data_IF_222962894224
#
_entry.id   IF_222962894224
#
_cell.length_a   1.000
_cell.length_b   1.000
_cell.length_c   1.000
_cell.angle_alpha   90.00
_cell.angle_beta   90.00
_cell.angle_gamma   90.00
#
_symmetry.space_group_name_H-M   'P 1'
#
loop_
_entity.id
_entity.type
_entity.pdbx_description
1 polymer ?
#
# COMPACT_ATOMS: atom_id res chain seq x y z
N UNK A 1 -12.61 8.74 -56.98
CA UNK A 1 -13.19 7.57 -56.59
C UNK A 1 -11.96 6.99 -55.73
N UNK A 2 -11.00 6.57 -56.50
CA UNK A 2 -9.56 5.60 -55.71
C UNK A 2 -9.37 6.42 -54.52
N UNK A 3 -9.32 7.57 -54.36
CA UNK A 3 -9.05 8.52 -53.13
C UNK A 3 -9.62 8.13 -51.94
N UNK A 4 -11.04 7.82 -52.36
CA UNK A 4 -12.55 7.59 -51.10
C UNK A 4 -11.96 6.22 -50.51
N UNK A 5 -12.00 5.49 -51.62
CA UNK A 5 -11.89 4.09 -51.24
C UNK A 5 -10.80 3.79 -50.26
N UNK A 6 -9.56 4.79 -50.79
CA UNK A 6 -8.41 4.18 -49.87
C UNK A 6 -8.67 4.86 -48.48
N UNK A 7 -8.99 6.14 -48.44
CA UNK A 7 -9.49 6.66 -47.00
C UNK A 7 -10.21 5.72 -46.30
N UNK A 8 -11.11 5.31 -47.13
CA UNK A 8 -12.16 4.21 -46.43
C UNK A 8 -11.73 2.89 -45.85
N UNK A 9 -10.43 2.63 -46.32
CA UNK A 9 -9.47 1.31 -46.13
C UNK A 9 -9.09 1.47 -44.75
N UNK A 10 -8.27 2.67 -44.83
CA UNK A 10 -7.56 3.69 -43.48
C UNK A 10 -8.74 3.82 -42.34
N UNK A 11 -9.72 3.99 -42.35
CA UNK A 11 -10.81 4.50 -41.42
C UNK A 11 -11.27 3.35 -40.76
N UNK A 12 -11.30 1.94 -41.87
CA UNK A 12 -11.73 0.85 -41.51
C UNK A 12 -11.19 -0.21 -40.18
N UNK A 13 -9.72 0.07 -40.78
CA UNK A 13 -7.96 -0.34 -39.83
C UNK A 13 -8.31 0.37 -38.71
N UNK A 14 -8.22 1.88 -39.19
CA UNK A 14 -8.87 2.65 -37.41
C UNK A 14 -9.42 2.28 -36.43
N UNK A 15 -10.76 1.91 -36.57
CA UNK A 15 -11.87 1.56 -36.44
C UNK A 15 -11.60 0.28 -35.67
N UNK A 16 -10.43 -0.89 -36.51
CA UNK A 16 -10.48 -2.02 -35.97
C UNK A 16 -8.94 -1.83 -34.76
N UNK A 17 -8.55 -1.17 -35.09
CA UNK A 17 -7.05 -0.67 -34.17
C UNK A 17 -7.62 0.01 -32.64
N UNK A 18 -8.82 0.71 -32.96
CA UNK A 18 -9.54 1.21 -31.57
C UNK A 18 -10.63 0.40 -30.89
N UNK A 19 -10.73 -0.87 -31.34
CA UNK A 19 -11.80 -1.75 -30.93
C UNK A 19 -10.66 -3.37 -30.05
N UNK A 20 -9.81 -3.00 -30.91
CA UNK A 20 -8.39 -4.12 -29.67
C UNK A 20 -7.77 -3.35 -29.14
N UNK A 21 -7.36 -2.16 -29.11
CA UNK A 21 -6.99 -1.35 -28.30
C UNK A 21 -7.77 -1.51 -26.72
N UNK A 22 -9.40 -1.16 -26.71
CA UNK A 22 -9.99 -1.38 -26.33
C UNK A 22 -10.63 -2.34 -25.42
N UNK A 23 -10.04 -3.54 -26.30
CA UNK A 23 -10.02 -4.83 -25.19
C UNK A 23 -8.99 -5.18 -24.67
N UNK A 24 -7.48 -4.96 -25.18
CA UNK A 24 -6.29 -4.77 -24.40
C UNK A 24 -6.28 -3.75 -23.53
N UNK A 25 -6.92 -2.56 -23.01
CA UNK A 25 -7.30 -1.80 -22.29
C UNK A 25 -8.03 -2.08 -21.41
N UNK A 26 -9.14 -2.90 -21.30
CA UNK A 26 -10.13 -3.87 -20.85
C UNK A 26 -9.42 -4.86 -19.95
N UNK A 27 -8.78 -5.45 -20.33
CA UNK A 27 -7.38 -6.79 -19.85
C UNK A 27 -6.60 -6.11 -18.58
N UNK A 28 -6.12 -5.17 -19.29
CA UNK A 28 -5.12 -4.33 -18.15
C UNK A 28 -5.17 -3.88 -16.88
N UNK A 29 -7.33 -2.96 -16.82
CA UNK A 29 -7.92 -2.78 -15.64
C UNK A 29 -8.23 -3.84 -15.00
N UNK A 30 -8.91 -5.03 -16.01
CA UNK A 30 -8.63 -6.23 -14.59
C UNK A 30 -7.92 -6.50 -13.94
N UNK A 31 -6.71 -6.62 -14.30
CA UNK A 31 -5.05 -6.86 -13.72
C UNK A 31 -4.93 -6.22 -12.88
N UNK A 32 -5.05 -4.81 -12.95
CA UNK A 32 -4.92 -3.73 -11.52
C UNK A 32 -5.79 -3.84 -10.76
N UNK A 33 -7.58 -4.26 -10.81
CA UNK A 33 -8.14 -3.90 -10.48
C UNK A 33 -7.99 -5.24 -9.36
N UNK A 34 -7.31 -6.21 -9.90
CA UNK A 34 -6.96 -7.97 -9.05
C UNK A 34 -5.88 -7.18 -7.81
N UNK A 35 -4.75 -6.56 -8.39
CA UNK A 35 -3.80 -6.00 -7.88
C UNK A 35 -4.28 -5.21 -7.12
N UNK A 36 -4.79 -4.18 -7.05
CA UNK A 36 -5.36 -3.46 -5.82
C UNK A 36 -6.14 -4.17 -5.38
N UNK A 37 -7.23 -5.10 -5.07
CA UNK A 37 -7.93 -6.01 -4.19
C UNK A 37 -6.74 -6.78 -3.68
N UNK A 38 -5.34 -7.36 -4.26
CA UNK A 38 -4.73 -7.94 -3.31
C UNK A 38 -4.10 -6.75 -2.26
N UNK A 39 -3.79 -5.56 -2.88
CA UNK A 39 -3.13 -5.20 -1.68
C UNK A 39 -3.87 -4.60 -0.50
N UNK A 40 -5.35 -4.27 -0.77
CA UNK A 40 -5.91 -4.42 0.52
C UNK A 40 -6.28 -5.45 1.23
N UNK A 41 -6.39 -6.55 0.39
CA UNK A 41 -6.36 -7.90 1.55
C UNK A 41 -5.15 -7.89 2.46
N UNK A 42 -3.61 -7.84 1.61
CA UNK A 42 -2.30 -7.48 2.48
C UNK A 42 -2.55 -6.56 3.58
N UNK A 43 -2.83 -5.14 2.96
CA UNK A 43 -2.75 -3.59 4.59
C UNK A 43 -3.88 -4.71 5.16
N UNK A 44 -5.13 -5.19 5.29
CA UNK A 44 -6.18 -5.79 6.55
C UNK A 44 -5.24 -6.72 6.78
N UNK A 45 -4.26 -7.49 6.42
CA UNK A 45 -3.27 -8.78 7.39
C UNK A 45 -2.40 -7.49 7.83
N UNK A 46 -2.05 -7.24 7.46
CA UNK A 46 -0.97 -5.93 8.41
C UNK A 46 -1.68 -5.39 9.46
N UNK A 47 -2.50 -4.58 9.45
CA UNK A 47 -3.60 -3.61 10.55
C UNK A 47 -3.84 -4.99 11.46
N UNK A 48 -4.15 -6.35 11.45
CA UNK A 48 -3.96 -7.42 12.08
C UNK A 48 -3.27 -7.99 13.17
N UNK A 49 -2.10 -7.80 12.23
CA UNK A 49 -0.66 -7.97 13.04
C UNK A 49 -0.54 -6.51 14.00
N UNK A 50 -0.41 -5.87 13.68
CA UNK A 50 -0.27 -4.25 13.80
C UNK A 50 -1.39 -4.64 15.39
N UNK A 51 -2.64 -4.90 14.96
CA UNK A 51 -3.12 -4.95 16.59
C UNK A 51 -2.88 -6.24 17.01
N UNK A 52 -2.32 -7.76 17.03
CA UNK A 52 -1.78 -8.54 17.62
C UNK A 52 -0.79 -7.79 18.54
N UNK A 53 0.52 -7.05 17.99
CA UNK A 53 1.53 -6.45 17.92
C UNK A 53 1.23 -5.11 19.52
N UNK A 54 0.27 -4.55 19.63
CA UNK A 54 -0.73 -3.85 20.21
C UNK A 54 -0.38 -4.05 21.34
N UNK A 55 -1.44 -5.92 21.71
CA UNK A 55 -1.73 -6.40 23.11
C UNK A 55 -0.36 -6.75 23.05
N UNK A 56 0.47 -7.41 22.75
CA UNK A 56 1.86 -8.19 22.91
C UNK A 56 2.42 -6.94 23.86
N UNK A 57 2.34 -5.86 23.30
CA UNK A 57 3.28 -4.28 23.96
C UNK A 57 2.69 -4.51 25.05
N UNK A 58 1.27 -4.11 25.27
CA UNK A 58 0.60 -4.24 26.43
C UNK A 58 0.91 -4.75 27.66
N UNK A 59 1.01 -6.05 27.99
CA UNK A 59 1.20 -7.42 28.02
C UNK A 59 2.88 -6.88 28.67
N UNK A 60 3.63 -6.66 28.08
CA UNK A 60 5.42 -5.96 28.46
C UNK A 60 4.98 -5.08 29.47
N UNK A 61 4.29 -4.16 29.06
CA UNK A 61 4.27 -2.94 30.29
C UNK A 61 3.72 -3.68 31.97
N UNK A 62 3.21 -4.26 31.53
CA UNK A 62 2.39 -5.14 32.72
C UNK A 62 3.29 -5.71 33.51
N UNK A 63 4.15 -6.61 32.61
CA UNK A 63 4.64 -7.47 33.34
C UNK A 63 6.50 -6.65 33.79
N UNK A 64 6.70 -5.36 32.94
CA UNK A 64 7.58 -4.54 33.67
C UNK A 64 7.25 -4.01 34.94
N UNK A 65 6.11 -3.50 35.27
CA UNK A 65 5.26 -2.87 35.84
C UNK A 65 5.71 -3.42 37.11
N UNK A 66 5.14 -5.24 36.97
CA UNK A 66 4.88 -6.22 37.81
C UNK A 66 6.81 -5.77 38.76
N UNK A 67 7.59 -5.89 37.82
CA UNK A 67 8.62 -6.02 38.09
C UNK A 67 9.54 -5.34 38.98
N UNK A 68 9.66 -3.52 38.54
CA UNK A 68 9.35 -2.52 39.02
C UNK A 68 8.83 -2.51 40.25
N UNK A 69 7.34 -3.04 40.85
CA UNK A 69 6.96 -3.06 42.29
C UNK A 69 7.47 -4.00 42.88
N UNK A 70 8.01 -5.31 42.94
CA UNK A 70 8.57 -6.38 43.42
C UNK A 70 10.19 -6.10 43.59
N UNK A 71 10.48 -5.46 42.66
CA UNK A 71 12.12 -4.97 43.15
C UNK A 71 12.02 -3.96 44.29
N UNK A 72 10.83 -2.80 44.19
CA UNK A 72 10.76 -1.82 45.29
C UNK A 72 10.69 -2.33 46.55
N UNK A 73 9.61 -3.76 46.99
CA UNK A 73 9.38 -4.75 47.74
C UNK A 73 10.91 -5.51 48.19
N UNK A 74 11.37 -5.82 47.28
CA UNK A 74 12.96 -6.43 48.08
C UNK A 74 14.39 -5.04 48.28
N UNK A 75 13.66 -3.96 47.98
CA UNK A 75 14.74 -3.09 48.28
C UNK A 75 14.40 -2.51 50.27
N UNK A 76 12.73 -2.56 50.01
CA UNK A 76 12.14 -2.62 51.49
C UNK A 76 12.69 -3.53 52.44
N UNK A 77 12.68 -4.99 51.94
CA UNK A 77 13.53 -6.04 52.85
C UNK A 77 15.09 -5.95 52.75
N UNK A 78 15.71 -5.58 51.95
CA UNK A 78 17.09 -5.30 52.30
C UNK A 78 17.63 -3.61 53.55
N UNK A 79 16.88 -2.88 53.52
CA UNK A 79 16.64 -1.72 54.46
C UNK A 79 16.21 -2.67 55.65
N UNK A 80 15.75 -3.61 56.49
CA UNK A 80 15.21 -4.41 57.36
C UNK A 80 16.44 -5.03 57.77
N UNK A 81 16.89 -5.89 56.56
CA UNK A 81 18.52 -6.29 56.62
C UNK A 81 19.47 -5.89 57.38
N UNK A 82 19.57 -4.44 56.50
CA UNK A 82 20.96 -3.73 57.24
C UNK A 82 20.29 -3.47 58.08
N UNK A 83 19.23 -2.48 58.61
CA UNK A 83 19.10 -2.28 60.16
C UNK A 83 19.10 -3.25 61.10
N UNK A 84 18.94 -4.70 60.72
CA UNK A 84 19.10 -5.82 61.89
C UNK A 84 20.76 -5.61 61.74
N UNK A 85 21.34 -5.93 60.81
CA UNK A 85 22.91 -5.77 60.72
C UNK A 85 23.90 -4.74 61.43
N UNK A 86 23.49 -3.87 61.75
CA UNK A 86 24.09 -2.87 61.90
C UNK A 86 23.41 -2.67 63.71
N UNK A 87 22.33 -3.58 64.08
CA UNK A 87 22.09 -3.19 65.06
C UNK A 87 22.87 -4.70 66.00
N UNK A 88 23.34 -5.99 65.12
CA UNK A 88 24.35 -7.13 65.50
C UNK A 88 25.24 -6.05 65.84
N UNK A 89 26.34 -5.64 64.62
CA UNK A 89 26.89 -4.38 64.74
C UNK A 89 27.22 -4.21 66.28
N UNK A 90 26.38 -3.29 66.43
CA UNK A 90 26.28 -2.50 67.89
C UNK A 90 26.33 -3.33 69.37
N UNK A 91 25.21 -4.80 69.32
CA UNK A 91 25.71 -5.28 69.89
C UNK A 91 26.34 -6.58 70.24
N UNK A 92 26.97 -6.52 69.23
CA UNK A 92 28.47 -7.40 68.64
C UNK A 92 29.97 -6.60 69.98
N UNK A 93 29.69 -5.50 69.52
CA UNK A 93 30.54 -4.40 69.92
C UNK A 93 30.51 -4.59 71.91
N UNK A 94 29.57 -3.94 72.27
CA UNK A 94 28.86 -3.90 73.46
C UNK A 94 29.35 -5.10 74.26
N UNK A 95 29.53 -6.68 73.67
CA UNK A 95 29.66 -7.40 74.07
C UNK A 95 31.45 -7.88 73.96
N UNK A 96 31.73 -7.28 73.02
CA UNK A 96 33.98 -7.05 73.01
C UNK A 96 33.87 -6.57 73.85
N UNK A 97 33.55 -5.21 74.41
CA UNK A 97 33.48 -4.57 75.23
C UNK A 97 33.65 -4.85 76.94
N UNK A 98 32.76 -5.42 77.28
CA UNK A 98 32.27 -6.38 78.24
C UNK A 98 32.93 -7.81 78.19
N UNK A 99 33.34 -8.27 77.41
CA UNK A 99 34.19 -9.66 77.67
C UNK A 99 36.18 -8.86 77.96
N UNK A 100 36.13 -7.77 77.12
CA UNK A 100 37.18 -7.14 77.87
C UNK A 100 37.63 -6.34 79.14
N UNK A 101 36.39 -6.02 79.76
CA UNK A 101 36.31 -5.71 81.27
C UNK A 101 36.35 -6.79 82.27
N UNK A 102 35.75 -7.99 81.44
CA UNK A 102 36.22 -9.68 82.59
C UNK A 102 37.54 -10.19 82.02
N UNK A 103 38.30 -9.34 81.86
CA UNK A 103 39.58 -9.63 82.25
C UNK A 103 39.82 -11.29 81.30
N UNK A 104 40.90 -12.10 81.88
CA UNK A 104 41.31 -13.48 81.32
C UNK A 104 39.83 -14.21 80.79
N UNK A 105 38.68 -14.05 82.28
CA UNK A 105 37.84 -14.83 81.99
C UNK A 105 36.84 -14.34 80.72
N UNK A 106 36.95 -13.48 80.27
CA UNK A 106 36.50 -12.99 79.35
C UNK A 106 36.74 -13.39 77.27
N UNK A 107 37.73 -14.09 77.62
CA UNK A 107 38.75 -13.69 76.02
C UNK A 107 38.21 -14.93 75.20
N UNK A 108 37.50 -16.11 75.56
CA UNK A 108 36.45 -17.07 74.84
C UNK A 108 35.32 -15.90 74.42
N UNK A 109 34.83 -15.16 74.78
CA UNK A 109 33.54 -14.21 74.85
C UNK A 109 34.20 -12.80 73.88
N UNK A 110 35.34 -12.60 74.25
CA UNK A 110 35.70 -11.55 72.62
C UNK A 110 36.09 -12.21 71.17
N UNK A 111 36.70 -13.31 71.42
CA UNK A 111 36.66 -13.95 69.89
C UNK A 111 35.25 -13.87 69.22
N UNK A 112 34.32 -14.35 69.72
CA UNK A 112 32.99 -14.53 69.23
C UNK A 112 32.38 -13.71 69.03
N UNK A 113 32.20 -12.38 69.97
CA UNK A 113 31.86 -11.15 69.60
C UNK A 113 32.55 -10.00 68.52
N UNK A 114 33.53 -10.55 68.25
CA UNK A 114 34.69 -9.86 67.43
C UNK A 114 34.28 -10.89 65.58
N UNK A 115 34.25 -12.16 65.46
CA UNK A 115 33.58 -12.32 64.67
C UNK A 115 32.26 -12.22 64.31
N UNK A 116 31.31 -11.83 65.26
CA UNK A 116 29.63 -11.41 64.63
C UNK A 116 30.06 -10.44 64.86
N UNK A 117 30.71 -9.32 64.78
CA UNK A 117 30.79 -8.03 64.43
C UNK A 117 31.70 -8.22 63.27
N UNK A 118 32.53 -8.84 62.69
CA UNK A 118 33.19 -9.16 61.34
C UNK A 118 31.72 -9.68 60.40
N UNK A 119 30.83 -10.68 60.90
CA UNK A 119 29.57 -11.43 60.27
C UNK A 119 28.84 -9.88 59.91
N UNK A 120 28.65 -9.18 60.67
CA UNK A 120 27.70 -7.92 60.99
C UNK A 120 27.94 -7.09 59.42
N UNK A 121 29.38 -6.91 59.71
CA UNK A 121 30.09 -5.63 58.65
C UNK A 121 29.71 -6.28 57.07
N UNK A 122 30.73 -7.67 57.34
CA UNK A 122 30.13 -8.11 55.89
C UNK A 122 28.55 -8.28 55.90
N UNK A 123 27.99 -8.53 56.08
CA UNK A 123 26.28 -8.32 56.08
C UNK A 123 26.11 -7.11 55.61
N UNK A 124 26.22 -6.22 55.59
CA UNK A 124 25.71 -4.38 55.96
C UNK A 124 26.41 -4.31 54.29
N UNK A 125 27.72 -4.83 54.01
CA UNK A 125 28.80 -4.35 52.49
C UNK A 125 27.53 -5.22 51.61
N UNK A 126 27.09 -6.97 51.98
CA UNK A 126 26.12 -7.41 50.98
C UNK A 126 24.97 -6.82 50.75
N UNK A 127 24.12 -6.58 51.32
CA UNK A 127 23.05 -5.58 51.45
C UNK A 127 23.22 -4.62 50.84
N UNK A 128 23.98 -3.77 50.58
CA UNK A 128 24.70 -2.12 50.07
C UNK A 128 25.04 -2.38 48.52
N UNK A 129 25.87 -3.78 47.92
CA UNK A 129 25.69 -4.21 46.93
C UNK A 129 24.04 -4.55 46.19
N UNK A 130 23.76 -5.68 46.72
CA UNK A 130 22.47 -5.70 46.44
C UNK A 130 21.41 -4.81 46.17
N UNK A 131 21.38 -3.30 47.09
CA UNK A 131 20.82 -2.33 47.50
C UNK A 131 21.31 -1.47 45.85
N UNK A 132 22.28 -1.68 45.26
CA UNK A 132 22.77 -0.93 44.42
C UNK A 132 22.17 -1.69 43.27
N UNK A 133 22.14 -2.92 42.92
CA UNK A 133 21.38 -3.75 42.06
C UNK A 133 20.54 -3.35 41.90
N UNK A 134 19.53 -3.59 42.91
CA UNK A 134 18.29 -3.23 42.56
C UNK A 134 17.38 -1.18 42.16
N UNK A 135 18.60 -0.71 42.43
CA UNK A 135 18.47 0.44 42.14
C UNK A 135 18.66 0.79 40.42
N UNK A 136 19.55 0.10 40.32
CA UNK A 136 19.91 -0.50 38.76
C UNK A 136 18.89 -1.39 38.02
N UNK A 137 17.97 -1.75 38.56
CA UNK A 137 17.18 -2.78 37.80
C UNK A 137 15.91 -1.78 37.76
N UNK A 138 15.49 -1.37 39.02
CA UNK A 138 14.39 0.07 38.82
C UNK A 138 14.38 0.93 37.75
N UNK A 139 15.68 1.34 37.33
CA UNK A 139 16.23 2.14 36.24
C UNK A 139 15.61 2.14 35.01
N UNK A 140 16.56 0.49 34.95
CA UNK A 140 16.32 -0.21 33.76
C UNK A 140 14.72 -0.47 33.49
N UNK A 141 14.01 -0.98 34.42
CA UNK A 141 12.36 -1.04 34.26
C UNK A 141 11.80 0.21 33.89
N UNK A 142 12.63 1.29 34.21
CA UNK A 142 11.74 2.69 33.90
C UNK A 142 12.33 3.08 32.07
N UNK A 143 13.29 2.87 32.07
CA UNK A 143 14.15 3.14 30.44
C UNK A 143 13.00 2.21 29.64
N UNK A 144 12.72 0.75 30.18
CA UNK A 144 12.04 -0.12 29.60
C UNK A 144 10.76 0.64 28.88
N UNK A 145 9.92 0.99 30.08
CA UNK A 145 8.61 1.10 30.15
C UNK A 145 8.60 2.36 29.11
N UNK A 146 9.83 2.88 29.14
CA UNK A 146 9.80 4.64 28.19
C UNK A 146 10.00 3.64 26.16
N UNK A 147 10.93 2.79 26.18
CA UNK A 147 11.44 2.51 25.10
C UNK A 147 9.53 1.94 24.45
N UNK A 148 9.38 1.43 25.20
CA UNK A 148 7.79 0.37 25.26
C UNK A 148 6.46 1.10 24.66
N UNK A 149 6.35 2.47 25.32
CA UNK A 149 5.57 3.57 25.25
C UNK A 149 6.26 4.16 23.77
N UNK A 150 6.95 4.55 23.23
CA UNK A 150 7.57 4.94 22.44
C UNK A 150 7.09 3.87 21.04
N UNK A 151 7.37 2.80 21.22
CA UNK A 151 7.08 1.46 20.19
C UNK A 151 5.36 1.74 20.12
N UNK A 152 4.47 1.94 20.98
CA UNK A 152 3.19 1.80 21.07
C UNK A 152 2.91 2.92 20.45
N UNK A 153 3.17 4.12 20.67
CA UNK A 153 2.93 5.39 19.48
C UNK A 153 3.29 5.31 18.16
N UNK A 154 4.44 4.42 17.20
CA UNK A 154 5.08 4.62 16.52
C UNK A 154 3.74 2.87 16.08
N UNK A 155 3.73 2.18 16.42
CA UNK A 155 2.49 0.54 16.47
C UNK A 155 1.30 1.62 15.77
N UNK A 156 0.55 2.81 16.52
CA UNK A 156 -0.43 3.63 16.38
C UNK A 156 -0.70 4.55 15.25
N UNK A 157 0.89 5.07 14.49
CA UNK A 157 1.00 5.92 13.79
C UNK A 157 0.99 5.21 12.63
N UNK A 158 1.95 3.27 12.34
CA UNK A 158 1.95 2.54 11.53
C UNK A 158 0.04 2.27 10.83
N UNK A 159 -0.65 2.07 12.40
CA UNK A 159 -2.67 2.01 11.84
C UNK A 159 -2.59 2.85 11.10
N UNK A 160 -2.66 4.34 11.26
CA UNK A 160 -3.07 5.61 10.58
C UNK A 160 -2.42 5.62 9.20
N UNK A 161 -1.53 5.53 8.73
CA UNK A 161 -0.61 5.51 7.60
C UNK A 161 -0.93 3.92 6.69
N UNK A 162 -1.13 2.71 7.43
CA UNK A 162 -2.07 1.80 6.42
C UNK A 162 -3.21 2.09 6.73
N UNK A 163 -4.54 2.69 7.23
CA UNK A 163 -5.52 2.91 6.98
C UNK A 163 -6.37 3.95 5.93
N UNK A 164 -4.94 5.38 5.66
CA UNK A 164 -4.70 6.13 4.81
C UNK A 164 -4.36 5.26 2.97
N UNK A 165 -3.66 4.19 3.49
CA UNK A 165 -3.09 3.22 2.04
C UNK A 165 -4.06 2.52 1.48
N UNK A 166 -5.01 2.04 2.62
CA UNK A 166 -6.46 1.11 2.18
C UNK A 166 -7.27 2.16 1.76
N UNK A 167 -7.40 3.08 2.35
CA UNK A 167 -8.14 4.47 1.67
C UNK A 167 -8.18 4.74 -0.23
N UNK A 168 -6.42 4.59 -0.38
CA UNK A 168 -6.17 5.02 -1.22
C UNK A 168 -6.10 3.81 -2.50
N UNK A 169 -6.21 2.77 -1.97
CA UNK A 169 -6.58 1.79 -2.69
C UNK A 169 -8.04 1.31 -3.28
N UNK A 170 -8.79 1.79 -2.36
CA UNK A 170 -10.13 1.77 -2.34
C UNK A 170 -10.73 2.43 -3.45
N UNK A 171 -10.39 3.81 -3.71
CA UNK A 171 -10.48 4.98 -4.40
C UNK A 171 -9.73 4.67 -6.05
N UNK A 172 -8.27 3.61 -5.99
CA UNK A 172 -7.92 3.74 -6.95
C UNK A 172 -8.69 2.55 -7.97
N UNK A 173 -9.00 1.17 -6.64
CA UNK A 173 -10.88 0.61 -7.23
C UNK A 173 -11.70 0.62 -7.56
N UNK A 174 -12.37 2.24 -7.86
CA UNK A 174 -13.29 2.60 -7.93
C UNK A 174 -12.98 3.53 -9.50
N UNK A 175 -11.86 3.67 -9.22
CA UNK A 175 -11.24 5.06 -10.80
C UNK A 175 -11.31 3.36 -11.40
N UNK A 176 -10.92 2.27 -11.61
CA UNK A 176 -10.45 1.18 -12.37
C UNK A 176 -12.12 0.52 -12.65
N UNK A 177 -12.92 0.46 -11.96
CA UNK A 177 -14.57 0.25 -12.15
C UNK A 177 -15.24 0.90 -13.62
N UNK A 178 -14.60 2.30 -13.19
CA UNK A 178 -15.40 3.55 -14.08
C UNK A 178 -14.20 3.39 -15.30
N UNK A 179 -13.50 2.82 -15.51
CA UNK A 179 -12.51 2.73 -16.55
C UNK A 179 -12.68 2.13 -17.47
N UNK A 180 -13.05 0.23 -16.59
CA UNK A 180 -13.66 -1.07 -17.26
C UNK A 180 -15.60 -0.41 -18.07
N UNK A 181 -15.94 0.30 -17.49
CA UNK A 181 -17.41 1.17 -17.95
C UNK A 181 -16.66 2.26 -19.10
N UNK A 182 -15.89 2.51 -18.73
CA UNK A 182 -15.82 3.40 -20.15
C UNK A 182 -15.23 3.06 -21.77
N UNK A 183 -14.38 1.69 -21.30
CA UNK A 183 -13.74 0.71 -22.19
C UNK A 183 -15.31 -0.03 -22.98
N UNK A 184 -15.81 -0.38 -21.99
CA UNK A 184 -17.32 -0.77 -22.97
C UNK A 184 -18.38 -0.19 -23.61
N UNK A 185 -18.14 0.57 -23.04
CA UNK A 185 -18.80 1.99 -24.34
C UNK A 185 -17.92 2.57 -25.45
N UNK A 186 -16.79 2.38 -25.10
CA UNK A 186 -15.90 2.93 -26.49
C UNK A 186 -16.06 1.25 -27.37
N UNK A 187 -16.02 0.33 -26.87
CA UNK A 187 -15.98 -1.16 -28.05
C UNK A 187 -17.58 -0.83 -28.63
N UNK A 188 -18.75 -0.69 -27.72
CA UNK A 188 -19.80 -0.28 -28.05
C UNK A 188 -19.88 0.76 -29.19
N UNK A 189 -19.42 1.91 -29.44
CA UNK A 189 -19.70 3.16 -30.22
C UNK A 189 -18.55 2.50 -31.16
N UNK A 190 -17.35 1.79 -31.36
CA UNK A 190 -16.22 1.36 -32.11
C UNK A 190 -16.90 0.09 -33.30
N UNK A 191 -17.91 -0.51 -32.43
CA UNK A 191 -19.14 -1.05 -33.23
C UNK A 191 -19.62 -0.98 -34.09
N UNK A 192 -20.99 0.25 -33.52
CA UNK A 192 -21.26 1.12 -34.50
C UNK A 192 -20.56 2.15 -35.40
N UNK A 193 -19.41 2.59 -35.41
CA UNK A 193 -18.30 3.27 -36.34
C UNK A 193 -18.07 2.12 -37.75
N UNK A 194 -18.05 0.76 -37.13
CA UNK A 194 -17.38 -0.09 -37.82
C UNK A 194 -18.96 -0.33 -39.09
N UNK A 195 -20.02 -0.66 -38.83
CA UNK A 195 -21.29 -0.69 -38.93
C UNK A 195 -21.58 0.75 -40.14
N UNK A 196 -21.34 2.04 -39.73
CA UNK A 196 -21.38 3.11 -40.49
C UNK A 196 -20.12 3.30 -41.70
N UNK A 197 -18.96 2.54 -41.40
CA UNK A 197 -18.10 1.89 -42.25
C UNK A 197 -18.63 1.48 -44.01
N UNK A 198 -18.94 0.54 -43.22
CA UNK A 198 -19.49 -0.27 -44.22
C UNK A 198 -20.96 0.32 -45.11
N UNK A 199 -21.65 0.98 -44.50
CA UNK A 199 -22.76 2.06 -45.04
C UNK A 199 -21.90 2.78 -46.30
N UNK A 200 -21.10 3.40 -45.69
CA UNK A 200 -20.30 3.82 -46.42
C UNK A 200 -19.72 3.54 -47.58
N UNK A 201 -19.13 2.40 -47.58
CA UNK A 201 -18.19 1.69 -48.45
C UNK A 201 -19.01 1.42 -49.50
N UNK A 202 -20.57 0.74 -48.97
CA UNK A 202 -21.37 0.56 -50.01
C UNK A 202 -21.93 1.78 -50.77
N UNK A 203 -22.04 2.81 -49.91
CA UNK A 203 -22.57 3.83 -50.88
C UNK A 203 -21.41 4.99 -51.87
N UNK A 204 -20.22 4.74 -51.41
CA UNK A 204 -19.35 4.57 -52.33
C UNK A 204 -19.44 3.66 -53.58
N UNK A 205 -19.79 2.69 -53.47
CA UNK A 205 -19.19 1.46 -54.30
C UNK A 205 -21.11 2.41 -55.65
N UNK A 206 -21.86 2.38 -54.75
CA UNK A 206 -23.02 2.84 -56.01
C UNK A 206 -22.66 4.26 -56.69
N UNK A 207 -22.05 5.14 -55.72
CA UNK A 207 -21.89 6.30 -56.40
C UNK A 207 -20.78 6.26 -57.63
N UNK A 208 -19.79 4.97 -57.71
CA UNK A 208 -18.87 4.81 -58.22
C UNK A 208 -19.49 4.12 -59.89
N UNK A 209 -20.68 3.33 -59.44
CA UNK A 209 -21.62 2.53 -60.52
C UNK A 209 -22.12 4.14 -61.09
N UNK A 210 -22.94 4.65 -60.95
CA UNK A 210 -23.44 6.20 -60.86
C UNK A 210 -22.77 6.79 -61.82
N UNK A 211 -21.56 7.24 -61.38
CA UNK A 211 -20.46 7.83 -62.30
C UNK A 211 -20.11 7.56 -63.61
N UNK A 212 -19.64 6.00 -63.61
CA UNK A 212 -19.68 5.42 -64.98
C UNK A 212 -20.68 5.20 -65.75
N UNK A 213 -22.01 4.93 -65.19
CA UNK A 213 -23.17 5.04 -66.13
C UNK A 213 -23.59 6.19 -66.54
N UNK A 214 -23.37 7.67 -65.92
CA UNK A 214 -23.00 9.10 -66.76
C UNK A 214 -22.25 9.18 -67.34
N UNK A 215 -21.15 8.80 -67.31
CA UNK A 215 -19.84 8.80 -68.03
C UNK A 215 -20.12 8.04 -69.75
N UNK A 216 -20.77 6.54 -69.59
CA UNK A 216 -21.82 5.47 -70.77
C UNK A 216 -22.55 6.52 -71.33
N UNK A 217 -23.40 7.26 -70.89
CA UNK A 217 -24.98 8.09 -71.06
C UNK A 217 -23.87 9.44 -71.85
N UNK A 218 -23.23 10.01 -71.68
CA UNK A 218 -22.52 10.91 -72.03
C UNK A 218 -21.74 10.62 -73.49
N UNK A 219 -21.24 9.57 -73.19
CA UNK A 219 -20.60 9.11 -74.55
C UNK A 219 -21.97 8.63 -75.67
N UNK A 220 -22.97 8.30 -75.40
CA UNK A 220 -23.93 7.78 -76.00
C UNK A 220 -24.51 9.43 -76.51
N UNK A 221 -24.96 10.22 -75.61
CA UNK A 221 -25.58 11.52 -76.24
C UNK A 221 -24.67 12.44 -77.90
N UNK A 222 -23.48 12.32 -77.16
CA UNK A 222 -22.10 12.90 -77.89
C UNK A 222 -22.03 12.19 -79.03
N UNK A 223 -22.55 10.78 -79.21
CA UNK A 223 -22.20 10.30 -80.76
C UNK A 223 -23.75 10.30 -81.19
N UNK A 224 -24.73 10.62 -80.42
CA UNK A 224 -26.08 10.39 -81.13
C UNK A 224 -26.15 12.31 -81.74
N UNK A 225 -25.82 13.28 -81.10
CA UNK A 225 -25.08 14.12 -81.16
C UNK A 225 -24.40 14.61 -82.73
N UNK A 226 -23.34 13.95 -82.87
CA UNK A 226 -22.93 13.61 -83.82
C UNK A 226 -23.92 13.31 -85.29
N UNK A 227 -24.02 12.52 -85.24
CA UNK A 227 -24.71 11.58 -86.09
C UNK A 227 -25.65 12.38 -86.56
N UNK A 228 -26.90 13.61 -85.74
CA UNK A 228 -27.54 14.20 -85.79
C UNK A 228 -26.65 15.36 -86.79
N UNK A 229 -25.94 15.91 -86.63
CA UNK A 229 -24.84 16.82 -87.43
C UNK A 229 -24.61 16.47 -88.94
N UNK A 230 -24.52 15.12 -88.70
CA UNK A 230 -23.89 14.29 -89.99
C UNK A 230 -25.54 14.53 -90.88
N UNK A 231 -26.55 14.09 -90.28
CA UNK A 231 -27.45 13.92 -91.07
C UNK A 231 -28.13 15.62 -91.33
N UNK A 232 -27.73 16.48 -90.60
CA UNK A 232 -28.69 18.09 -90.88
C UNK A 232 -27.51 18.38 -92.49
N UNK A 233 -26.36 18.08 -92.31
CA UNK A 233 -25.59 18.22 -92.82
C UNK A 233 -25.96 17.42 -94.47
N UNK A 234 -26.16 16.19 -94.47
CA UNK A 234 -26.66 15.45 -95.82
C UNK A 234 -27.82 16.36 -96.15
N UNK A 235 -28.73 16.06 -95.37
CA UNK A 235 -30.00 17.25 -95.40
C UNK A 235 -29.73 18.54 -96.32
N UNK A 236 -29.01 19.50 -95.37
CA UNK A 236 -28.59 20.77 -96.13
C UNK A 236 -27.36 20.42 -97.59
N UNK A 237 -27.26 19.66 -98.07
CA UNK A 237 -26.61 19.20 -99.47
C UNK A 237 -27.47 18.36 -100.67
N UNK A 238 -28.68 18.21 -99.92
CA UNK A 238 -30.07 17.47 -100.52
C UNK A 238 -30.61 18.69 -101.20
N UNK A 239 -31.26 19.67 -100.20
CA UNK A 239 -31.57 20.91 -99.87
C UNK A 239 -31.01 21.55 -100.98
N UNK A 240 -29.83 22.01 -101.24
CA UNK A 240 -28.82 22.77 -102.18
C UNK A 240 -29.31 22.32 -103.67
N UNK A 241 -29.27 21.19 -104.01
CA UNK A 241 -29.88 20.13 -105.34
C UNK A 241 -31.05 20.75 -105.58
N UNK A 242 -31.70 21.50 -105.17
CA UNK A 242 -33.29 21.55 -105.27
C UNK A 242 -33.44 23.13 -105.71
N UNK A 243 -32.03 24.02 -104.98
CA UNK A 243 -32.72 25.43 -105.69
C UNK A 243 -32.22 25.66 -106.73
N UNK A 244 -33.39 25.74 -107.66
CA UNK A 244 -32.98 26.22 -109.00
C UNK A 244 -33.35 27.99 -109.11
#
# INVERSE_FOLDING_TARGET
MEQVAAAISQVTSAVQDVARNAEHAATEVREAEAQAQQGQVNIDGSLQQIDQLSVTIDQAVEVIRTLAAESTQIGTVLEVIRSIAEQTNLLALNAAIEAARAGEQGRGFAVVADEVRLLAQRTQQSTAEIQGMIERLQNHSEAAVKVIGDSSRASQLTIEQAGLAGASLNAIGQALRNLNGLNATIASATLEQAHVVEDINHNVGQAAGLSQGTALAAQHSSAASRHLKDLSEQLNGLLRQFRV
#
